data_IF_633923674067
#
_entry.id   IF_633923674067
#
_cell.length_a   1.000
_cell.length_b   1.000
_cell.length_c   1.000
_cell.angle_alpha   90.00
_cell.angle_beta   90.00
_cell.angle_gamma   90.00
#
_symmetry.space_group_name_H-M   'P 1'
#
loop_
_entity.id
_entity.type
_entity.pdbx_description
1 polymer ?
#
# COMPACT_ATOMS: atom_id res chain seq x y z
N UNK A 1 -10.02 -22.42 -11.80
CA UNK A 1 -8.60 -21.87 -11.51
C UNK A 1 -9.12 -20.66 -10.00
N UNK A 2 -10.18 -20.06 -10.00
CA UNK A 2 -10.17 -18.89 -9.10
C UNK A 2 -10.65 -19.73 -7.77
N UNK A 3 -11.92 -20.76 -7.68
CA UNK A 3 -12.28 -21.49 -6.45
C UNK A 3 -10.81 -22.01 -6.01
N UNK A 4 -9.63 -22.21 -7.29
CA UNK A 4 -8.80 -22.90 -6.33
C UNK A 4 -8.13 -21.97 -5.05
N UNK A 5 -7.60 -20.98 -5.79
CA UNK A 5 -7.72 -19.35 -5.03
C UNK A 5 -8.10 -18.96 -3.82
N UNK A 6 -9.02 -18.71 -4.01
CA UNK A 6 -10.36 -18.69 -2.53
C UNK A 6 -10.23 -19.91 -1.97
N UNK A 7 -10.31 -21.33 -2.33
CA UNK A 7 -10.06 -22.22 -0.92
C UNK A 7 -8.49 -21.83 -0.21
N UNK A 8 -7.44 -21.64 -1.07
CA UNK A 8 -6.27 -21.51 -0.50
C UNK A 8 -6.18 -20.26 0.11
N UNK A 9 -6.40 -19.46 -0.26
CA UNK A 9 -5.91 -17.68 0.02
C UNK A 9 -6.76 -17.04 1.15
N UNK A 10 -8.20 -17.76 1.28
CA UNK A 10 -9.62 -16.98 1.26
C UNK A 10 -9.75 -15.65 0.52
N UNK A 11 -9.31 -15.34 -0.43
CA UNK A 11 -9.60 -13.84 -1.56
C UNK A 11 -10.73 -14.56 -2.57
N UNK A 12 -11.70 -13.17 -2.34
CA UNK A 12 -13.09 -13.59 -3.46
C UNK A 12 -12.38 -12.74 -4.29
N UNK A 13 -11.59 -13.30 -5.73
CA UNK A 13 -11.36 -12.79 -6.65
C UNK A 13 -12.32 -12.61 -7.61
N UNK A 14 -12.47 -11.65 -8.40
CA UNK A 14 -14.21 -11.38 -9.54
C UNK A 14 -15.25 -11.40 -9.36
N UNK A 15 -15.54 -10.42 -7.79
CA UNK A 15 -17.26 -10.63 -7.57
C UNK A 15 -17.43 -9.44 -8.06
N UNK A 16 -18.15 -9.32 -8.70
CA UNK A 16 -19.16 -8.40 -8.89
C UNK A 16 -20.02 -8.07 -7.49
N UNK A 17 -19.81 -6.81 -7.12
CA UNK A 17 -20.70 -5.91 -6.03
C UNK A 17 -22.11 -5.89 -6.82
N UNK A 18 -22.89 -6.45 -6.67
CA UNK A 18 -24.33 -6.34 -7.25
C UNK A 18 -25.38 -5.33 -6.22
N UNK A 19 -24.92 -4.41 -5.63
CA UNK A 19 -25.06 -3.28 -4.71
C UNK A 19 -25.64 -2.43 -5.70
N UNK A 20 -24.62 -2.17 -7.14
CA UNK A 20 -25.45 -1.08 -8.27
C UNK A 20 -25.55 -1.64 -9.38
N UNK A 21 -26.66 -0.96 -10.24
CA UNK A 21 -27.17 -1.52 -11.25
C UNK A 21 -26.14 -0.60 -12.79
N UNK A 22 -25.11 -0.58 -11.96
CA UNK A 22 -23.73 0.33 -13.10
C UNK A 22 -22.89 -1.10 -13.44
N UNK A 23 -22.66 -0.69 -14.63
CA UNK A 23 -21.93 -1.59 -15.70
C UNK A 23 -20.34 -1.89 -14.86
N UNK A 24 -20.23 -2.39 -14.06
CA UNK A 24 -18.65 -2.64 -13.43
C UNK A 24 -18.94 -3.84 -13.51
N UNK A 25 -17.42 -4.50 -13.95
CA UNK A 25 -17.03 -5.72 -14.46
C UNK A 25 -16.71 -6.39 -12.70
N UNK A 26 -15.49 -6.14 -12.36
CA UNK A 26 -14.53 -6.38 -11.16
C UNK A 26 -14.70 -5.88 -10.12
N UNK A 27 -14.60 -6.07 -8.47
CA UNK A 27 -15.31 -5.17 -7.57
C UNK A 27 -13.69 -5.55 -6.86
N UNK A 28 -12.26 -5.46 -7.51
CA UNK A 28 -11.19 -6.03 -7.54
C UNK A 28 -10.60 -4.48 -6.85
N UNK A 29 -10.39 -4.83 -5.56
CA UNK A 29 -9.86 -3.21 -4.98
C UNK A 29 -8.22 -3.33 -4.63
N UNK A 30 -7.50 -2.39 -3.96
CA UNK A 30 -5.80 -2.33 -3.83
C UNK A 30 -5.89 -3.07 -2.36
N UNK A 31 -6.56 -3.63 -1.88
CA UNK A 31 -6.59 -4.78 -0.34
C UNK A 31 -6.48 -5.79 -1.10
N UNK A 32 -7.01 -6.14 -1.82
CA UNK A 32 -7.23 -7.58 -3.07
C UNK A 32 -5.65 -8.18 -3.88
N UNK A 33 -5.77 -6.57 -4.89
CA UNK A 33 -4.16 -6.78 -5.19
C UNK A 33 -2.75 -6.79 -4.27
N UNK A 34 -3.37 -5.98 -2.85
CA UNK A 34 -1.91 -6.38 -2.41
C UNK A 34 -1.39 -7.36 -1.64
N UNK A 35 -2.82 -8.37 -1.65
CA UNK A 35 -2.40 -9.75 -0.81
C UNK A 35 -1.85 -10.74 -2.16
N UNK A 36 -2.44 -10.41 -3.24
CA UNK A 36 -2.45 -11.39 -4.70
C UNK A 36 -1.00 -11.14 -4.84
N UNK A 37 -0.17 -9.89 -5.01
CA UNK A 37 0.97 -9.73 -5.74
C UNK A 37 2.15 -10.35 -4.24
N UNK A 38 1.98 -10.24 -3.02
CA UNK A 38 2.53 -11.16 -1.88
C UNK A 38 3.26 -9.65 -1.46
N UNK A 39 3.89 -9.71 -0.27
CA UNK A 39 4.95 -8.70 0.92
C UNK A 39 6.09 -8.70 -0.06
N UNK A 40 6.47 -9.57 -0.69
CA UNK A 40 8.05 -10.36 -1.16
C UNK A 40 8.13 -9.11 -2.24
N UNK A 41 7.25 -8.92 -2.99
CA UNK A 41 7.79 -8.04 -4.18
C UNK A 41 7.93 -6.35 -3.92
N UNK A 42 7.37 -6.10 -2.87
CA UNK A 42 7.08 -4.65 -2.46
C UNK A 42 8.17 -3.92 -1.94
N UNK A 43 9.35 -5.07 -0.92
CA UNK A 43 10.40 -4.53 -0.82
C UNK A 43 11.80 -4.23 -1.70
N UNK A 44 11.36 -4.35 -3.22
CA UNK A 44 12.22 -3.84 -4.31
C UNK A 44 12.00 -2.51 -4.67
N UNK A 45 11.30 -2.18 -3.77
CA UNK A 45 10.67 -0.24 -4.31
C UNK A 45 11.62 0.74 -3.87
N UNK A 46 12.74 0.40 -3.06
CA UNK A 46 13.83 1.19 -2.87
C UNK A 46 14.66 1.47 -4.34
N UNK A 47 13.89 2.09 -4.94
CA UNK A 47 14.59 2.58 -6.68
C UNK A 47 15.72 3.01 -6.50
N UNK A 48 16.55 2.15 -7.33
CA UNK A 48 17.50 2.95 -7.70
C UNK A 48 17.15 2.72 -9.69
N UNK A 49 16.81 4.32 -9.74
CA UNK A 49 16.57 4.44 -11.13
C UNK A 49 17.10 3.48 -12.23
N UNK A 50 18.52 2.79 -12.04
CA UNK A 50 19.80 2.39 -12.67
C UNK A 50 18.80 0.50 -12.82
N UNK A 51 18.98 0.55 -11.47
CA UNK A 51 18.15 -1.10 -11.73
C UNK A 51 16.97 -1.27 -11.76
N UNK A 52 15.93 -0.53 -12.16
CA UNK A 52 14.50 -0.61 -12.14
C UNK A 52 14.24 -0.35 -13.81
N UNK A 53 15.27 0.62 -14.68
CA UNK A 53 15.37 0.31 -16.06
C UNK A 53 15.84 -0.71 -16.43
N UNK A 54 16.64 -1.46 -15.63
CA UNK A 54 17.08 -3.16 -16.10
C UNK A 54 16.27 -3.80 -16.23
N UNK A 55 15.68 -3.88 -15.02
CA UNK A 55 13.98 -4.79 -14.43
C UNK A 55 13.17 -4.63 -15.54
N UNK A 56 12.92 -3.55 -15.90
CA UNK A 56 12.27 -3.38 -17.42
C UNK A 56 12.54 -4.38 -18.41
N UNK A 57 13.66 -3.86 -18.82
CA UNK A 57 14.21 -4.04 -19.97
C UNK A 57 14.17 -5.62 -19.80
N UNK A 58 13.96 -6.45 -18.82
CA UNK A 58 14.22 -7.85 -18.89
C UNK A 58 12.52 -8.01 -18.98
N UNK A 59 11.72 -7.49 -18.22
CA UNK A 59 10.53 -7.66 -18.88
C UNK A 59 10.24 -7.32 -20.41
N UNK A 60 10.52 -6.88 -20.46
CA UNK A 60 10.15 -6.13 -22.09
C UNK A 60 10.72 -7.51 -22.76
N UNK A 61 11.92 -8.32 -22.98
CA UNK A 61 12.68 -8.97 -23.17
C UNK A 61 11.81 -10.48 -23.11
N UNK A 62 11.31 -10.67 -21.65
CA UNK A 62 10.22 -11.72 -21.41
C UNK A 62 8.54 -11.75 -22.52
N UNK A 63 8.53 -10.29 -22.58
CA UNK A 63 6.98 -10.31 -23.16
C UNK A 63 7.36 -10.51 -24.59
N UNK A 64 8.58 -9.93 -24.96
CA UNK A 64 8.65 -10.23 -26.44
C UNK A 64 8.55 -11.50 -27.11
N UNK A 65 8.96 -12.58 -26.20
CA UNK A 65 8.62 -14.40 -26.09
C UNK A 65 7.18 -14.69 -26.33
N UNK A 66 6.43 -14.04 -25.58
CA UNK A 66 4.96 -14.22 -25.09
C UNK A 66 4.18 -13.78 -26.36
N UNK A 67 4.10 -13.92 -27.87
CA UNK A 67 3.01 -13.00 -28.39
C UNK A 67 1.59 -12.90 -28.10
N UNK A 68 1.79 -14.00 -27.76
CA UNK A 68 -0.44 -14.75 -27.45
C UNK A 68 -0.71 -13.56 -26.54
N UNK A 69 -0.26 -12.87 -25.40
CA UNK A 69 -0.57 -11.45 -24.43
C UNK A 69 -0.61 -9.95 -24.73
N UNK A 70 -1.93 -9.66 -25.39
CA UNK A 70 -2.07 -8.59 -25.20
C UNK A 70 -2.34 -8.11 -23.87
N UNK A 71 -1.36 -6.65 -23.54
CA UNK A 71 -1.38 -6.46 -22.20
C UNK A 71 -2.46 -5.00 -22.50
N UNK A 72 -2.96 -4.37 -21.03
CA UNK A 72 -3.67 -3.96 -21.19
C UNK A 72 -2.82 -2.12 -20.91
N UNK A 73 -3.56 -1.31 -20.91
CA UNK A 73 -3.10 0.03 -21.31
C UNK A 73 -2.20 0.69 -19.84
N UNK A 74 -2.51 -0.19 -18.77
CA UNK A 74 -2.13 0.45 -17.71
C UNK A 74 -0.41 -0.15 -17.95
N UNK A 75 -0.24 -1.49 -17.84
CA UNK A 75 0.86 -2.17 -18.17
C UNK A 75 1.77 -1.78 -19.41
N UNK A 76 1.05 -1.23 -20.16
CA UNK A 76 1.87 -0.77 -21.22
C UNK A 76 2.82 0.66 -21.01
N UNK A 77 2.03 1.39 -19.88
CA UNK A 77 2.35 2.84 -19.74
C UNK A 77 3.11 2.47 -18.23
N UNK A 78 2.96 1.49 -17.62
CA UNK A 78 3.93 0.87 -16.43
C UNK A 78 5.06 0.68 -17.09
N UNK A 79 5.11 -0.20 -18.36
CA UNK A 79 6.67 -0.81 -18.66
C UNK A 79 7.38 0.18 -19.83
N UNK A 80 6.96 0.77 -20.19
CA UNK A 80 7.01 1.79 -21.41
C UNK A 80 7.36 3.00 -21.27
N UNK A 81 6.70 3.88 -20.27
CA UNK A 81 6.34 4.85 -20.09
C UNK A 81 7.35 5.41 -18.48
N UNK A 82 7.21 4.35 -17.54
CA UNK A 82 7.43 4.82 -15.94
C UNK A 82 8.84 5.29 -15.60
N UNK A 83 9.59 4.76 -16.52
CA UNK A 83 11.10 5.50 -16.54
C UNK A 83 11.38 7.04 -16.89
N UNK A 84 10.53 7.04 -17.85
CA UNK A 84 10.29 8.21 -18.09
C UNK A 84 9.51 9.33 -17.22
N UNK A 85 8.75 9.02 -17.07
CA UNK A 85 7.66 9.30 -16.06
C UNK A 85 8.25 9.69 -14.26
N UNK A 86 9.42 9.00 -13.47
CA UNK A 86 10.34 9.04 -12.64
C UNK A 86 11.02 10.19 -12.87
N UNK A 87 11.86 9.96 -14.12
CA UNK A 87 12.62 10.87 -14.36
C UNK A 87 11.93 12.54 -15.20
N UNK A 88 10.63 12.66 -15.72
CA UNK A 88 10.40 14.20 -15.25
C UNK A 88 9.56 15.05 -13.79
N UNK A 89 9.14 13.46 -13.47
CA UNK A 89 8.84 13.88 -11.65
C UNK A 89 10.07 14.18 -11.05
N UNK A 90 11.12 14.75 -11.20
CA UNK A 90 12.04 14.77 -10.66
C UNK A 90 13.14 13.46 -9.77
N UNK A 91 12.76 12.28 -10.21
CA UNK A 91 12.98 11.09 -9.37
C UNK A 91 11.94 10.55 -8.40
N UNK A 92 10.80 11.37 -8.40
CA UNK A 92 9.96 10.89 -7.68
C UNK A 92 9.15 9.91 -7.64
N UNK A 93 8.99 9.06 -6.70
CA UNK A 93 8.42 7.23 -7.09
C UNK A 93 6.72 7.98 -7.23
N UNK A 94 6.38 6.65 -8.89
CA UNK A 94 5.03 7.18 -8.90
C UNK A 94 3.83 6.97 -8.03
N UNK A 95 4.04 6.10 -6.60
CA UNK A 95 3.51 5.83 -5.59
C UNK A 95 3.33 7.08 -5.05
N UNK A 96 4.34 7.69 -4.59
CA UNK A 96 4.03 9.23 -3.37
C UNK A 96 3.35 10.13 -4.62
N UNK A 97 3.02 10.34 -5.61
CA UNK A 97 2.30 11.31 -6.75
C UNK A 97 0.87 10.37 -6.88
N UNK A 98 0.57 9.38 -6.14
CA UNK A 98 -0.64 8.38 -6.16
C UNK A 98 -1.97 8.91 -6.25
N UNK A 99 -2.84 8.86 -6.75
CA UNK A 99 -4.35 9.44 -5.90
C UNK A 99 -4.47 8.89 -5.22
N UNK A 100 -4.14 7.42 -4.37
CA UNK A 100 -4.33 6.52 -3.48
C UNK A 100 -4.81 7.79 -1.90
N UNK A 101 -4.01 8.35 -1.79
CA UNK A 101 -4.55 9.54 -1.03
C UNK A 101 -5.17 10.24 -0.71
N UNK A 102 -5.82 10.78 -2.04
CA UNK A 102 -6.92 11.42 -1.87
C UNK A 102 -8.21 10.37 -1.77
N UNK A 103 -7.84 9.51 -1.91
CA UNK A 103 -9.22 8.38 -2.16
C UNK A 103 -9.00 8.06 -0.57
N UNK A 104 -8.20 7.70 0.00
CA UNK A 104 -8.39 7.15 1.84
C UNK A 104 -9.03 9.05 2.12
N UNK A 105 -8.92 9.95 1.80
CA UNK A 105 -9.02 11.06 2.34
C UNK A 105 -10.80 10.88 2.20
N UNK A 106 -11.49 10.23 1.29
CA UNK A 106 -12.72 10.42 0.65
C UNK A 106 -13.53 9.84 2.04
N UNK A 107 -12.79 8.74 2.93
CA UNK A 107 -13.54 8.06 3.65
C UNK A 107 -13.29 8.91 5.07
N UNK A 108 -12.43 9.72 5.46
CA UNK A 108 -12.21 10.76 6.56
C UNK A 108 -13.45 12.03 6.22
N UNK A 109 -13.62 11.92 5.02
CA UNK A 109 -14.84 13.11 4.58
C UNK A 109 -16.38 12.54 4.79
N UNK A 110 -16.48 11.70 4.48
CA UNK A 110 -17.51 10.59 5.04
C UNK A 110 -17.96 10.72 7.01
N UNK A 111 -16.78 10.20 7.49
CA UNK A 111 -16.77 10.49 8.74
C UNK A 111 -16.89 11.37 9.35
N UNK A 112 -16.27 12.74 8.72
CA UNK A 112 -16.68 13.90 9.71
C UNK A 112 -17.81 14.42 8.93
N UNK A 113 -18.43 13.86 7.96
CA UNK A 113 -19.73 14.30 8.11
C UNK A 113 -20.91 13.87 8.38
N UNK A 114 -20.62 12.45 9.41
CA UNK A 114 -21.79 11.88 9.80
C UNK A 114 -21.35 12.28 11.44
N UNK A 115 -20.32 12.46 11.69
CA UNK A 115 -20.01 12.64 13.01
C UNK A 115 -19.81 13.38 13.95
N UNK A 116 -19.23 14.53 12.85
CA UNK A 116 -18.06 15.45 13.35
C UNK A 116 -18.95 16.76 12.87
N UNK A 117 -19.37 16.99 12.25
CA UNK A 117 -19.93 18.64 11.60
C UNK A 117 -21.86 18.79 11.69
N UNK A 118 -22.32 19.70 12.22
CA UNK A 118 -23.20 20.12 12.16
C UNK A 118 -24.32 19.80 11.21
N UNK A 119 -25.47 19.58 11.28
CA UNK A 119 -26.60 19.02 10.71
C UNK A 119 -27.56 20.18 10.79
N UNK A 120 -27.09 21.36 11.09
CA UNK A 120 -27.91 22.64 10.74
C UNK A 120 -28.29 23.02 9.15
N UNK A 121 -27.55 22.68 8.27
CA UNK A 121 -27.77 23.18 7.23
C UNK A 121 -26.27 22.74 6.23
N UNK A 122 -26.21 22.59 4.77
CA UNK A 122 -25.27 22.20 4.35
C UNK A 122 -24.47 23.04 4.10
N UNK A 123 -23.90 24.40 4.07
CA UNK A 123 -23.12 25.41 4.23
C UNK A 123 -22.37 24.96 5.65
N UNK A 124 -23.26 24.93 6.78
CA UNK A 124 -22.56 25.02 7.99
C UNK A 124 -21.69 23.46 7.89
N UNK A 125 -22.46 22.28 7.34
CA UNK A 125 -21.55 21.06 7.31
C UNK A 125 -20.49 20.78 6.59
N UNK A 126 -20.32 21.47 5.36
CA UNK A 126 -19.41 21.62 4.63
C UNK A 126 -18.05 22.76 5.47
N UNK A 127 -18.09 23.69 5.83
CA UNK A 127 -17.54 24.67 6.59
C UNK A 127 -17.03 23.74 7.79
N UNK A 128 -17.43 22.86 8.62
CA UNK A 128 -17.31 22.10 9.62
C UNK A 128 -16.26 21.04 8.91
N UNK A 129 -16.36 19.98 8.21
CA UNK A 129 -15.73 19.10 7.35
C UNK A 129 -14.51 19.87 6.32
N UNK A 130 -14.67 20.58 6.15
CA UNK A 130 -13.29 21.74 5.70
C UNK A 130 -12.29 21.68 6.72
N UNK A 131 -13.02 22.52 7.56
CA UNK A 131 -12.20 22.80 8.95
C UNK A 131 -11.33 21.76 9.75
N UNK A 132 -11.91 20.19 9.47
CA UNK A 132 -11.40 19.30 10.15
C UNK A 132 -10.48 19.02 9.17
N UNK A 133 -10.74 18.61 7.81
CA UNK A 133 -9.72 18.60 6.95
C UNK A 133 -8.32 19.21 7.04
N UNK A 134 -8.76 20.64 7.13
CA UNK A 134 -7.54 21.30 7.34
C UNK A 134 -6.87 21.49 8.61
N UNK A 135 -7.04 21.09 9.72
CA UNK A 135 -6.68 20.87 11.18
C UNK A 135 -5.81 19.45 10.88
N UNK A 136 -6.44 18.46 9.84
CA UNK A 136 -5.72 17.23 9.66
C UNK A 136 -4.75 17.34 8.78
N UNK A 137 -4.50 18.37 7.89
CA UNK A 137 -3.69 18.31 6.95
C UNK A 137 -2.19 19.10 7.42
N UNK A 138 -2.49 19.64 8.54
CA UNK A 138 -1.76 20.76 9.42
C UNK A 138 -0.07 20.25 10.10
N UNK A 139 0.73 21.17 9.20
CA UNK A 139 2.23 19.78 9.10
C UNK A 139 2.38 20.13 10.88
N UNK A 140 2.17 21.01 11.31
CA UNK A 140 2.89 20.82 13.47
C UNK A 140 1.75 19.76 14.00
N UNK A 141 0.66 19.99 13.64
CA UNK A 141 -0.39 18.97 14.03
C UNK A 141 0.51 17.26 13.91
N UNK A 142 0.38 17.17 12.20
CA UNK A 142 0.88 15.96 11.73
C UNK A 142 1.84 15.22 12.60
N UNK A 143 2.65 16.04 13.28
CA UNK A 143 4.49 15.85 13.39
C UNK A 143 3.80 15.67 15.14
N UNK A 144 3.26 16.04 15.66
CA UNK A 144 2.90 16.12 17.10
C UNK A 144 2.16 14.01 17.27
N UNK A 145 1.36 14.11 15.91
CA UNK A 145 0.31 12.48 16.12
C UNK A 145 1.58 11.71 15.56
N UNK A 146 2.74 12.15 14.77
CA UNK A 146 3.44 10.83 13.68
C UNK A 146 4.57 10.49 15.37
N UNK A 147 4.93 11.63 15.98
CA UNK A 147 6.14 11.08 17.36
C UNK A 147 4.87 10.54 18.04
N UNK A 148 3.55 10.60 18.54
CA UNK A 148 2.72 10.07 19.27
C UNK A 148 2.94 8.48 19.06
N UNK A 149 2.57 8.22 17.68
CA UNK A 149 2.38 7.01 16.89
C UNK A 149 3.71 6.04 16.65
N UNK A 150 4.71 6.65 16.97
CA UNK A 150 6.21 5.49 16.83
C UNK A 150 6.15 5.41 18.27
N UNK A 151 5.67 6.54 19.80
CA UNK A 151 6.23 5.72 21.28
C UNK A 151 5.28 4.38 21.55
N UNK A 152 3.96 4.75 20.59
CA UNK A 152 2.92 3.68 20.64
C UNK A 152 3.66 1.79 19.85
N UNK A 153 3.99 1.98 18.88
CA UNK A 153 4.48 0.60 17.99
C UNK A 153 6.04 0.48 18.76
N UNK A 154 6.74 1.14 19.47
CA UNK A 154 8.06 0.66 20.13
C UNK A 154 7.49 -0.20 21.55
N UNK A 155 6.00 0.94 21.84
CA UNK A 155 5.75 -0.29 23.14
C UNK A 155 5.08 -1.28 22.81
N UNK A 156 4.44 -1.39 22.11
CA UNK A 156 3.72 -2.38 21.90
C UNK A 156 4.60 -4.06 21.00
N UNK A 157 6.00 -3.19 20.68
CA UNK A 157 6.81 -4.22 20.11
C UNK A 157 8.10 -4.72 21.45
N UNK A 158 8.01 -3.71 22.41
CA UNK A 158 8.84 -4.01 23.81
C UNK A 158 7.94 -4.98 24.52
N UNK A 159 6.70 -4.96 25.19
CA UNK A 159 5.73 -5.54 25.33
C UNK A 159 6.06 -7.62 25.17
N UNK A 160 5.92 -7.56 24.27
CA UNK A 160 6.51 -8.84 23.71
C UNK A 160 7.59 -9.37 23.66
N UNK A 161 8.95 -8.33 23.68
CA UNK A 161 10.09 -8.90 23.45
C UNK A 161 10.53 -9.32 25.33
N UNK A 162 9.78 -8.88 26.70
CA UNK A 162 10.34 -8.85 27.75
C UNK A 162 10.11 -10.35 28.41
N UNK A 163 10.02 -11.50 27.48
CA UNK A 163 9.91 -13.01 28.26
C UNK A 163 10.85 -13.86 27.42
N UNK A 164 11.86 -13.21 26.45
CA UNK A 164 13.58 -13.97 26.12
C UNK A 164 14.57 -13.25 26.61
N UNK A 165 14.77 -13.44 27.81
CA UNK A 165 15.82 -13.31 28.13
C UNK A 165 16.83 -14.53 28.12
N UNK A 166 17.52 -14.47 26.92
CA UNK A 166 18.07 -16.08 26.40
C UNK A 166 19.43 -15.78 27.49
N UNK A 167 19.45 -17.05 28.39
CA UNK A 167 20.06 -17.78 28.85
C UNK A 167 21.51 -18.12 28.75
N UNK A 168 22.83 -17.74 29.72
CA UNK A 168 23.84 -17.88 28.66
C UNK A 168 24.57 -18.88 28.15
N UNK A 169 23.87 -20.14 28.48
CA UNK A 169 23.75 -21.37 28.20
C UNK A 169 23.70 -21.61 26.66
N UNK A 170 22.84 -20.94 26.41
CA UNK A 170 22.60 -20.82 24.90
C UNK A 170 23.65 -20.41 24.13
N UNK A 171 24.68 -19.74 23.96
CA UNK A 171 25.82 -18.78 23.51
C UNK A 171 27.04 -20.34 23.90
N UNK A 172 26.90 -20.95 24.42
CA UNK A 172 28.12 -22.15 24.30
C UNK A 172 28.10 -23.44 23.58
N UNK A 173 26.16 -23.61 23.50
CA UNK A 173 26.22 -24.68 22.22
C UNK A 173 26.01 -24.25 21.07
N UNK A 174 25.95 -23.15 20.44
CA UNK A 174 26.37 -22.30 19.18
C UNK A 174 27.74 -22.51 18.78
N UNK A 175 28.78 -22.05 19.87
CA UNK A 175 30.17 -21.61 19.49
C UNK A 175 30.70 -23.55 19.48
N UNK A 176 29.95 -24.09 19.87
CA UNK A 176 30.50 -25.90 19.46
C UNK A 176 30.41 -26.20 18.39
N UNK A 177 28.58 -25.84 17.38
CA UNK A 177 28.77 -26.65 16.57
C UNK A 177 29.28 -25.78 15.48
N UNK A 178 30.01 -24.60 15.16
CA UNK A 178 31.08 -24.51 14.51
C UNK A 178 32.47 -24.90 14.40
N UNK A 179 32.48 -25.45 14.92
CA UNK A 179 34.05 -25.91 15.38
C UNK A 179 34.12 -27.62 14.98
N UNK A 180 32.67 -27.82 14.32
CA UNK A 180 33.31 -29.25 13.38
C UNK A 180 32.85 -29.33 11.76
#
# INVERSE_FOLDING_TARGET
MLTIIQDKTGLRLDQCDSTSSTTGGTSTTGGQGRKFFSYEVRDILSINILKFNELIMNFKKLLSNEKWIDYTMTVHSLIFHSCELIQRNHGVALGELSEEALESCNKDIRNFREFLSRKCGHIMNLTDVFNRLFIRSGPVIRKIISDTFTKRQIHSQTSTATSTTLNEDDQILLTLFLQN
#
